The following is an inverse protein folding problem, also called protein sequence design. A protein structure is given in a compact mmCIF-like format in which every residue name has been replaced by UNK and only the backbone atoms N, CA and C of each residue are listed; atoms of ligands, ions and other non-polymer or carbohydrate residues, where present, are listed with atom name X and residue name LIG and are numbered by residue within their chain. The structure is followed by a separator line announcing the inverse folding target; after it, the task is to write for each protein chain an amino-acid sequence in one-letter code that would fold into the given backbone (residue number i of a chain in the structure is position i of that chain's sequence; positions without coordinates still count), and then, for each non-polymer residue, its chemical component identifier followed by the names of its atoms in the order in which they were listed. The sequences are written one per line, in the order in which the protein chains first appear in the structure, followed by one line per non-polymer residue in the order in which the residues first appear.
data_IF_894994755774
#
_entry.id   IF_894994755774
#
_cell.length_a   1.000
_cell.length_b   1.000
_cell.length_c   1.000
_cell.angle_alpha   90.00
_cell.angle_beta   90.00
_cell.angle_gamma   90.00
#
_symmetry.space_group_name_H-M   'P 1'
#
loop_
_entity.id
_entity.type
_entity.pdbx_description
1 polymer ?
#
# COMPACT_ATOMS: atom_id res chain seq x y z
N UNK A 1 7.05 6.78 7.96
CA UNK A 1 6.73 5.87 7.41
C UNK A 1 6.73 5.60 6.17
N UNK A 2 7.68 5.78 5.00
CA UNK A 2 7.52 5.86 3.73
C UNK A 2 6.05 4.78 2.74
N UNK A 3 5.37 4.06 3.48
CA UNK A 3 4.84 3.28 2.55
C UNK A 3 3.41 3.42 1.94
N UNK A 4 2.81 4.43 3.01
CA UNK A 4 1.41 5.37 2.40
C UNK A 4 1.81 6.46 1.37
N UNK A 5 3.13 6.78 1.39
CA UNK A 5 3.33 7.56 -0.04
C UNK A 5 3.57 6.52 -0.86
N UNK A 6 4.11 5.96 -1.50
CA UNK A 6 4.57 4.83 -2.28
C UNK A 6 2.49 4.47 -3.00
N UNK A 7 1.78 4.03 -2.13
CA UNK A 7 0.38 4.12 -2.35
C UNK A 7 -0.35 4.86 -3.73
N UNK A 8 -0.19 6.18 -2.92
CA UNK A 8 -0.23 7.82 -3.56
C UNK A 8 0.92 7.76 -5.19
N UNK A 9 2.09 7.83 -4.89
CA UNK A 9 2.93 7.79 -6.04
C UNK A 9 2.03 6.69 -7.40
N UNK A 10 2.00 5.37 -6.68
CA UNK A 10 1.33 4.35 -7.82
C UNK A 10 0.30 4.34 -8.18
N UNK A 11 -0.78 4.96 -7.56
CA UNK A 11 -1.76 5.71 -8.01
C UNK A 11 -1.96 6.92 -8.83
N UNK A 12 -1.20 7.37 -8.74
CA UNK A 12 -1.10 8.68 -9.48
C UNK A 12 -0.10 8.40 -11.04
N UNK A 13 0.61 7.26 -10.87
CA UNK A 13 1.33 6.95 -12.19
C UNK A 13 0.23 6.12 -13.24
N UNK A 14 -0.40 4.89 -12.02
CA UNK A 14 -1.25 4.06 -12.97
C UNK A 14 -2.60 4.57 -13.47
N UNK A 15 -3.10 6.14 -12.81
CA UNK A 15 -4.21 6.60 -13.25
C UNK A 15 -3.97 7.32 -14.64
N UNK A 16 -2.53 7.67 -14.69
CA UNK A 16 -1.93 8.39 -15.85
C UNK A 16 -2.04 9.86 -15.65
N UNK A 17 -1.60 9.93 -14.20
CA UNK A 17 -1.77 11.69 -13.37
C UNK A 17 -0.93 12.61 -13.16
N UNK A 18 0.65 12.13 -13.58
CA UNK A 18 1.81 12.57 -13.69
C UNK A 18 2.05 14.23 -13.85
N UNK A 19 0.96 14.43 -15.21
CA UNK A 19 1.30 15.97 -15.34
C UNK A 19 0.15 16.76 -14.97
N UNK A 20 -0.86 16.25 -14.07
CA UNK A 20 -2.11 16.78 -13.59
C UNK A 20 -1.47 17.15 -11.93
N UNK A 21 -0.99 15.89 -11.66
CA UNK A 21 -0.61 16.11 -9.49
C UNK A 21 0.90 15.83 -9.69
N UNK A 22 1.12 17.05 -9.01
CA UNK A 22 2.98 17.68 -9.04
C UNK A 22 2.84 16.47 -7.77
N UNK A 23 4.05 15.88 -7.69
CA UNK A 23 4.74 15.41 -6.71
C UNK A 23 5.81 15.83 -5.67
N UNK A 24 5.81 16.29 -4.74
CA UNK A 24 6.50 17.05 -3.53
C UNK A 24 6.81 16.10 -2.54
N UNK A 25 8.66 15.75 -2.90
CA UNK A 25 8.88 14.98 -1.84
C UNK A 25 9.82 15.91 -0.67
N UNK A 26 9.35 15.15 0.15
CA UNK A 26 9.38 16.18 1.54
C UNK A 26 10.52 15.04 2.63
N UNK A 27 11.85 15.58 2.81
CA UNK A 27 12.49 14.97 3.66
C UNK A 27 11.80 14.41 5.55
N UNK A 28 11.26 13.16 5.79
CA UNK A 28 10.91 13.02 6.67
C UNK A 28 11.37 13.51 8.11
N UNK A 29 12.87 13.24 8.02
CA UNK A 29 13.67 13.70 9.59
C UNK A 29 13.95 14.94 9.62
N UNK A 30 14.01 16.03 8.69
CA UNK A 30 14.01 17.17 8.28
C UNK A 30 12.81 18.12 7.18
N UNK A 31 11.66 18.41 7.99
CA UNK A 31 10.72 18.56 7.45
C UNK A 31 10.54 19.99 7.39
N UNK A 32 10.53 20.99 6.27
CA UNK A 32 10.56 22.15 6.10
C UNK A 32 9.36 22.86 7.05
N UNK A 33 9.28 23.69 7.42
CA UNK A 33 8.42 24.49 8.71
C UNK A 33 7.14 25.11 7.85
N UNK A 34 7.48 25.51 6.54
CA UNK A 34 6.41 26.04 5.82
C UNK A 34 5.52 24.57 5.51
N UNK A 35 5.89 23.63 5.61
CA UNK A 35 4.49 22.60 5.24
C UNK A 35 3.84 22.22 6.59
N UNK A 36 4.22 22.45 7.70
CA UNK A 36 3.21 22.40 8.61
C UNK A 36 2.74 23.71 9.00
N UNK A 37 2.98 24.81 8.44
CA UNK A 37 2.56 26.27 9.00
C UNK A 37 1.19 26.78 7.72
N UNK A 38 1.97 26.24 6.63
CA UNK A 38 1.15 26.94 5.53
C UNK A 38 0.73 26.01 4.58
N UNK A 39 0.99 24.27 4.50
CA UNK A 39 -0.01 23.43 3.83
C UNK A 39 -0.82 22.16 4.67
N UNK A 40 -0.51 21.71 5.49
CA UNK A 40 -0.87 20.60 6.23
C UNK A 40 -0.45 21.12 8.00
N UNK A 41 -1.21 21.33 8.69
CA UNK A 41 -0.87 21.56 10.11
C UNK A 41 -0.66 20.05 11.10
N UNK A 42 -1.15 19.32 10.48
CA UNK A 42 -1.29 17.48 10.77
C UNK A 42 0.01 17.41 10.55
N UNK A 43 0.82 17.72 9.89
CA UNK A 43 2.06 17.48 9.82
C UNK A 43 2.58 16.36 8.98
N UNK A 44 1.66 15.24 8.80
CA UNK A 44 2.27 13.97 8.18
C UNK A 44 2.31 14.21 6.57
N UNK A 45 2.56 12.77 5.94
CA UNK A 45 2.72 12.59 4.63
C UNK A 45 1.64 11.12 4.75
N UNK A 46 1.00 11.07 3.06
CA UNK A 46 0.72 11.72 2.00
C UNK A 46 -0.18 13.16 2.33
N UNK A 47 0.09 14.25 1.53
CA UNK A 47 -1.56 15.39 1.91
C UNK A 47 -1.65 15.82 0.42
N UNK A 48 -2.53 16.02 -0.22
CA UNK A 48 -2.72 16.58 -1.49
C UNK A 48 -3.70 17.61 -1.06
N UNK A 49 -3.21 19.06 -1.46
CA UNK A 49 -4.03 20.59 -1.74
C UNK A 49 -5.02 20.30 -3.73
N UNK A 50 -5.99 20.15 -3.43
CA UNK A 50 -6.60 20.74 -4.84
C UNK A 50 -7.61 20.98 -4.24
N UNK A 51 -8.32 22.19 -5.79
CA UNK A 51 -9.57 23.04 -5.18
C UNK A 51 -9.64 23.70 -3.72
N UNK A 52 -8.14 24.30 -2.85
CA UNK A 52 -8.49 25.06 -1.93
C UNK A 52 -8.72 24.33 -0.09
N UNK A 53 -8.58 22.96 -1.18
CA UNK A 53 -8.73 22.16 0.15
C UNK A 53 -7.72 21.23 0.33
N UNK A 54 -7.22 21.08 1.56
CA UNK A 54 -6.19 19.78 1.87
C UNK A 54 -6.80 18.55 2.37
N UNK A 55 -6.62 17.25 1.48
CA UNK A 55 -6.88 16.57 1.57
C UNK A 55 -5.61 15.46 2.76
N UNK A 56 -5.33 14.66 3.52
CA UNK A 56 -4.77 13.72 3.84
C UNK A 56 -5.30 12.25 4.35
N UNK A 57 -4.81 11.49 4.95
CA UNK A 57 -5.09 10.37 4.91
C UNK A 57 -4.85 9.38 3.58
N UNK A 58 -3.98 8.38 3.51
CA UNK A 58 -3.95 7.76 2.48
C UNK A 58 -4.90 7.15 1.60
N UNK A 59 -5.57 6.43 2.36
CA UNK A 59 -6.53 5.67 1.62
C UNK A 59 -7.73 6.84 1.27
N UNK A 60 -8.00 7.81 1.69
CA UNK A 60 -8.98 8.84 1.52
C UNK A 60 -8.45 9.25 0.01
N UNK A 61 -7.11 9.77 0.25
CA UNK A 61 -6.44 10.25 -0.94
C UNK A 61 -6.39 9.34 -2.06
N UNK A 62 -5.96 8.34 -2.27
CA UNK A 62 -6.68 7.79 -3.42
C UNK A 62 -7.75 6.95 -3.81
N UNK A 63 -9.10 7.32 -2.51
CA UNK A 63 -10.20 6.97 -3.20
C UNK A 63 -10.62 8.62 -3.88
N UNK A 64 -9.99 10.14 -3.35
CA UNK A 64 -10.26 11.22 -3.88
C UNK A 64 -9.72 11.46 -5.26
N UNK A 65 -8.35 10.92 -5.63
CA UNK A 65 -7.79 11.05 -6.96
C UNK A 65 -8.43 10.41 -8.02
N UNK A 66 -8.82 9.13 -7.50
CA UNK A 66 -10.00 8.18 -8.75
C UNK A 66 -11.04 8.48 -8.82
N UNK A 67 -11.91 9.34 -7.84
CA UNK A 67 -12.97 10.46 -7.47
C UNK A 67 -13.42 11.59 -8.68
N UNK A 68 -11.84 12.52 -8.88
CA UNK A 68 -12.02 13.87 -9.12
C UNK A 68 -10.73 13.78 -10.01
N UNK A 69 -10.10 13.39 -10.29
CA UNK A 69 -9.42 13.07 -11.76
C UNK A 69 -10.11 12.06 -13.41
N UNK A 70 -9.76 13.09 -14.32
CA UNK A 70 -9.91 12.28 -15.61
C UNK A 70 -8.93 11.77 -15.64
N UNK A 71 -9.09 10.52 -15.51
CA UNK A 71 -7.61 9.10 -15.65
C UNK A 71 -7.77 7.37 -15.70
N UNK A 72 -7.35 6.65 -15.65
CA UNK A 72 -7.98 5.44 -15.69
C UNK A 72 -8.08 5.38 -14.36
N UNK A 73 -9.93 5.06 -14.37
CA UNK A 73 -10.18 4.54 -12.61
C UNK A 73 -10.02 3.20 -12.40
N UNK A 74 -9.43 2.77 -11.25
CA UNK A 74 -8.98 1.82 -10.20
C UNK A 74 -9.72 1.41 -9.48
N UNK A 75 -11.13 1.56 -9.27
CA UNK A 75 -12.41 1.13 -8.66
C UNK A 75 -13.69 0.73 -9.65
N UNK A 76 -13.75 -0.16 -9.57
CA UNK A 76 -15.12 -1.34 -10.14
C UNK A 76 -16.79 -0.38 -10.15
N UNK A 77 -16.98 -0.55 -11.03
CA UNK A 77 -19.05 -0.08 -11.28
C UNK A 77 -19.31 -0.92 -10.12
N UNK A 78 -18.65 -2.50 -10.41
CA UNK A 78 -19.65 -3.63 -9.88
C UNK A 78 -19.80 -3.50 -8.25
N UNK A 79 -21.27 -3.33 -8.06
CA UNK A 79 -21.60 -3.13 -6.87
C UNK A 79 -21.14 -4.36 -5.83
N UNK A 80 -20.86 -5.46 -6.19
CA UNK A 80 -20.39 -6.31 -4.87
C UNK A 80 -18.46 -6.07 -4.87
N UNK A 81 -18.30 -5.82 -6.50
CA UNK A 81 -16.71 -5.59 -5.83
C UNK A 81 -16.12 -4.17 -5.18
N UNK A 82 -17.44 -3.28 -5.34
CA UNK A 82 -17.52 -1.75 -4.19
C UNK A 82 -17.40 -2.64 -3.04
N UNK A 83 -18.28 -3.06 -2.37
CA UNK A 83 -18.44 -3.32 -1.08
C UNK A 83 -17.43 -4.49 -0.60
N UNK A 84 -16.85 -4.96 -1.41
CA UNK A 84 -15.62 -6.18 -1.15
C UNK A 84 -13.88 -5.12 -0.97
N UNK A 85 -14.30 -3.81 -1.64
CA UNK A 85 -13.10 -3.06 -1.61
C UNK A 85 -13.17 -2.40 -0.57
N UNK A 86 -14.24 -1.68 0.18
CA UNK A 86 -14.54 -0.97 1.46
C UNK A 86 -14.19 -1.92 2.95
N UNK A 87 -14.22 -3.35 2.77
CA UNK A 87 -14.26 -4.38 3.84
C UNK A 87 -12.72 -4.10 3.66
N UNK A 88 -12.42 -4.69 2.39
CA UNK A 88 -10.07 -5.01 2.22
C UNK A 88 -9.81 -3.23 2.58
N UNK A 89 -9.96 -2.29 2.48
CA UNK A 89 -9.85 -0.97 2.97
C UNK A 89 -10.08 -0.60 4.55
N UNK A 90 -10.97 -1.43 5.00
CA UNK A 90 -11.09 -1.47 6.60
C UNK A 90 -10.02 -1.88 7.29
N UNK A 91 -9.61 -3.61 6.58
CA UNK A 91 -9.29 -4.92 7.08
C UNK A 91 -7.42 -4.25 6.87
N UNK A 92 -7.13 -2.99 6.17
CA UNK A 92 -5.70 -3.18 6.09
C UNK A 92 -4.54 -2.46 7.24
N UNK A 93 -5.43 -2.22 8.21
CA UNK A 93 -5.12 -1.03 9.62
C UNK A 93 -4.54 -2.10 10.47
N UNK A 94 -5.78 -3.05 10.44
CA UNK A 94 -5.43 -4.33 11.06
C UNK A 94 -4.85 -5.37 10.59
N UNK A 95 -4.56 -5.66 9.00
CA UNK A 95 -3.07 -6.48 8.55
C UNK A 95 -2.04 -5.54 8.95
N UNK A 96 -2.02 -4.45 8.51
CA UNK A 96 -0.48 -4.02 9.02
C UNK A 96 -0.27 -3.89 10.78
N UNK A 97 -0.95 -3.55 11.22
CA UNK A 97 -0.90 -3.53 12.64
C UNK A 97 -0.61 -5.55 13.55
N UNK A 98 -1.01 -6.34 12.92
CA UNK A 98 -0.96 -7.42 13.14
C UNK A 98 0.38 -8.49 12.70
N UNK A 99 0.87 -8.17 11.94
CA UNK A 99 2.09 -8.02 11.13
C UNK A 99 3.15 -7.28 11.85
N UNK A 100 2.93 -5.94 12.09
CA UNK A 100 3.85 -5.22 12.39
C UNK A 100 4.27 -5.84 14.24
N UNK A 101 3.26 -6.02 14.60
CA UNK A 101 3.00 -6.51 15.86
C UNK A 101 3.93 -7.74 15.99
N UNK A 102 3.69 -8.69 15.07
CA UNK A 102 4.47 -9.96 15.08
C UNK A 102 5.53 -10.53 15.25
N UNK A 103 6.54 -9.34 14.58
CA UNK A 103 8.22 -8.95 14.44
C UNK A 103 8.44 -8.93 15.90
N UNK A 104 7.94 -8.72 16.91
CA UNK A 104 8.47 -8.64 18.00
C UNK A 104 8.51 -10.15 18.95
N UNK A 105 7.23 -10.73 18.50
CA UNK A 105 7.08 -12.35 18.83
C UNK A 105 7.49 -13.42 18.15
N UNK A 106 7.22 -14.19 17.60
CA UNK A 106 7.06 -15.38 16.63
C UNK A 106 6.27 -14.79 15.28
N UNK A 107 7.02 -14.26 14.57
CA UNK A 107 6.32 -13.93 13.00
C UNK A 107 5.93 -15.11 12.13
N UNK A 108 6.70 -16.36 12.37
CA UNK A 108 6.05 -17.38 11.85
C UNK A 108 4.60 -17.80 12.36
N UNK A 109 4.54 -18.06 13.46
CA UNK A 109 2.99 -18.01 13.61
C UNK A 109 1.72 -17.01 14.21
N UNK A 110 2.77 -15.91 14.58
CA UNK A 110 1.85 -14.37 14.45
C UNK A 110 1.47 -13.48 13.28
N UNK A 111 2.05 -13.70 12.10
CA UNK A 111 1.99 -13.64 10.83
C UNK A 111 1.20 -13.67 10.11
N UNK A 112 0.97 -15.01 10.72
CA UNK A 112 0.34 -16.47 9.34
C UNK A 112 -1.38 -16.17 8.97
N UNK A 113 -1.90 -15.73 10.00
CA UNK A 113 -3.22 -15.11 10.05
C UNK A 113 -3.60 -13.94 8.93
N UNK A 114 -2.69 -13.24 8.54
CA UNK A 114 -3.27 -12.22 8.11
C UNK A 114 -2.71 -12.08 7.02
N UNK A 115 -1.79 -13.04 6.55
CA UNK A 115 -1.87 -13.45 5.32
C UNK A 115 -2.73 -14.37 4.85
N UNK A 116 -2.85 -15.22 5.63
CA UNK A 116 -4.13 -16.45 5.09
C UNK A 116 -5.39 -15.70 4.89
N UNK A 117 -6.00 -14.50 5.57
CA UNK A 117 -6.57 -13.65 5.04
C UNK A 117 -6.53 -13.06 3.79
N UNK A 118 -5.72 -12.83 3.12
CA UNK A 118 -5.29 -11.95 2.10
C UNK A 118 -5.53 -13.29 1.08
N UNK A 119 -4.63 -14.09 1.47
CA UNK A 119 -4.85 -16.00 0.30
C UNK A 119 -6.50 -15.88 0.22
N UNK A 120 -7.28 -15.78 1.00
CA UNK A 120 -8.59 -16.08 0.98
C UNK A 120 -9.76 -14.96 0.50
N UNK A 121 -9.31 -13.81 0.58
CA UNK A 121 -9.70 -12.58 -0.03
C UNK A 121 -9.44 -12.67 -1.51
N UNK A 122 -8.39 -13.38 -2.09
CA UNK A 122 -7.63 -13.20 -3.29
C UNK A 122 -8.70 -14.10 -4.54
N UNK A 123 -9.20 -15.42 -3.39
CA UNK A 123 -10.23 -16.57 -4.64
C UNK A 123 -11.76 -15.68 -4.57
N UNK A 124 -12.41 -14.85 -4.00
CA UNK A 124 -13.11 -13.92 -4.25
C UNK A 124 -13.76 -13.85 -5.36
N UNK A 125 -13.05 -13.09 -6.24
CA UNK A 125 -13.34 -13.22 -7.87
C UNK A 125 -12.28 -13.61 -8.57
N UNK A 126 -12.99 -14.73 -9.99
CA UNK A 126 -12.33 -15.32 -10.48
C UNK A 126 -11.98 -15.09 -11.92
N UNK A 127 -12.49 -13.63 -12.04
CA UNK A 127 -12.20 -13.10 -13.44
C UNK A 127 -10.49 -11.82 -13.49
N UNK A 128 -9.33 -12.48 -12.72
CA UNK A 128 -8.42 -11.69 -12.80
C UNK A 128 -8.04 -12.40 -11.60
N UNK A 129 -6.16 -12.02 -11.39
CA UNK A 129 -5.13 -12.39 -10.17
C UNK A 129 -5.64 -11.32 -8.96
N UNK A 130 -6.43 -9.97 -9.06
CA UNK A 130 -6.39 -9.10 -8.34
C UNK A 130 -7.19 -9.18 -6.85
N UNK A 131 -7.31 -8.34 -6.33
CA UNK A 131 -8.29 -8.33 -5.15
C UNK A 131 -9.44 -8.44 -5.13
N UNK A 132 -10.21 -7.72 -6.32
CA UNK A 132 -11.17 -7.12 -7.33
C UNK A 132 -11.70 -7.67 -8.92
N UNK A 133 -10.34 -9.08 -8.93
CA UNK A 133 -10.24 -9.60 -10.02
C UNK A 133 -9.46 -9.01 -11.22
N UNK A 134 -9.72 -7.72 -11.06
CA UNK A 134 -8.86 -6.76 -11.97
C UNK A 134 -8.00 -5.93 -10.87
N UNK A 135 -6.89 -5.06 -11.92
CA UNK A 135 -6.25 -4.31 -11.02
C UNK A 135 -6.80 -3.07 -10.22
N UNK A 136 -7.20 -2.77 -9.22
CA UNK A 136 -7.31 -1.70 -8.70
C UNK A 136 -6.61 -0.58 -7.40
N UNK A 137 -7.56 0.20 -6.80
CA UNK A 137 -6.78 0.53 -5.37
C UNK A 137 -6.56 -0.05 -4.20
N UNK A 138 -7.64 -1.31 -4.25
CA UNK A 138 -6.98 -2.16 -3.34
C UNK A 138 -5.94 -2.91 -3.31
N UNK A 139 -5.21 -3.17 -4.45
CA UNK A 139 -4.10 -3.92 -4.77
C UNK A 139 -2.90 -2.81 -4.14
N UNK A 140 -2.38 -1.50 -4.48
CA UNK A 140 -2.54 -0.29 -4.51
C UNK A 140 -2.48 0.22 -2.98
N UNK A 141 -3.01 -0.42 -2.67
CA UNK A 141 -2.98 -0.02 -0.83
C UNK A 141 -2.68 -0.94 -0.34
N UNK A 142 -2.76 -2.42 -0.66
CA UNK A 142 -1.88 -3.34 0.19
C UNK A 142 -0.21 -3.48 -0.27
N UNK A 143 -0.28 -3.42 -1.74
CA UNK A 143 1.19 -4.19 -2.20
C UNK A 143 2.33 -3.12 -1.39
N UNK A 144 2.33 -1.96 -1.16
CA UNK A 144 3.51 -1.59 -0.54
C UNK A 144 3.90 -1.78 1.01
N UNK A 145 2.80 -2.85 1.39
CA UNK A 145 3.06 -3.39 3.21
C UNK A 145 3.43 -4.85 2.80
N UNK A 146 2.87 -5.27 1.48
CA UNK A 146 3.34 -6.53 1.49
C UNK A 146 4.43 -6.91 0.79
N UNK A 147 5.09 -6.34 0.05
CA UNK A 147 6.27 -6.06 -0.69
C UNK A 147 7.29 -5.77 0.81
N UNK A 148 7.20 -5.20 1.64
CA UNK A 148 7.77 -4.89 2.75
C UNK A 148 8.18 -5.66 3.80
N UNK A 149 7.23 -6.19 4.08
CA UNK A 149 6.80 -7.32 4.99
C UNK A 149 7.42 -8.53 4.08
N UNK A 150 7.20 -8.99 3.31
CA UNK A 150 7.74 -10.06 2.32
C UNK A 150 9.27 -10.23 2.25
N UNK A 151 10.33 -8.57 2.18
CA UNK A 151 11.46 -9.07 2.46
C UNK A 151 12.06 -8.83 3.46
N UNK A 152 11.68 -8.06 4.30
CA UNK A 152 11.53 -8.24 5.91
C UNK A 152 11.72 -9.59 6.82
N UNK A 153 10.68 -10.44 6.69
CA UNK A 153 10.12 -11.95 6.98
C UNK A 153 11.09 -12.38 6.26
N UNK A 154 11.65 -13.13 5.23
CA UNK A 154 12.36 -13.31 4.28
C UNK A 154 13.81 -13.30 4.97
N UNK A 155 14.23 -12.11 5.72
CA UNK A 155 15.50 -11.69 5.61
C UNK A 155 15.79 -11.80 7.20
N UNK A 156 14.83 -11.11 7.79
CA UNK A 156 15.03 -11.67 9.18
C UNK A 156 14.83 -13.19 10.17
N UNK A 157 13.52 -13.37 9.08
CA UNK A 157 13.01 -14.84 10.06
C UNK A 157 13.15 -15.73 9.42
N UNK A 158 13.68 -15.87 7.89
CA UNK A 158 13.26 -17.14 7.05
C UNK A 158 11.91 -16.96 6.48
N UNK A 159 11.06 -16.33 7.01
CA UNK A 159 9.80 -16.67 6.68
C UNK A 159 8.99 -16.61 5.24
N UNK A 160 8.91 -17.34 4.70
CA UNK A 160 8.40 -17.28 3.39
C UNK A 160 6.44 -17.10 3.14
N UNK A 161 6.16 -15.75 3.63
CA UNK A 161 5.19 -15.48 3.11
C UNK A 161 3.76 -16.20 1.99
N UNK A 162 4.69 -16.43 1.17
CA UNK A 162 4.18 -17.64 -0.13
C UNK A 162 3.88 -18.85 -0.04
N UNK A 163 4.53 -19.48 1.09
CA UNK A 163 4.85 -20.81 1.17
C UNK A 163 3.19 -21.63 1.72
N UNK A 164 2.58 -22.12 0.65
CA UNK A 164 0.82 -22.59 0.85
C UNK A 164 -0.34 -21.65 0.72
N UNK A 165 -0.41 -20.12 -0.13
CA UNK A 165 -0.51 -19.48 -0.40
C UNK A 165 -0.49 -18.95 -1.91
N UNK A 166 -0.94 -19.75 -3.10
CA UNK A 166 -0.73 -19.74 -4.24
C UNK A 166 -1.33 -18.10 -4.90
N UNK A 167 -2.52 -18.22 -4.31
CA UNK A 167 -3.15 -16.42 -4.80
C UNK A 167 -2.37 -15.48 -4.39
N UNK A 168 -1.95 -15.50 -3.45
CA UNK A 168 -1.02 -14.63 -2.61
C UNK A 168 0.48 -14.35 -3.69
N UNK A 169 0.89 -15.78 -3.71
CA UNK A 169 2.09 -15.66 -5.14
C UNK A 169 2.17 -15.26 -6.12
N UNK A 170 0.62 -15.67 -6.99
CA UNK A 170 0.51 -15.00 -7.95
C UNK A 170 -0.26 -13.50 -8.21
N UNK A 171 -0.96 -13.19 -7.32
CA UNK A 171 -1.11 -11.72 -7.13
C UNK A 171 0.10 -10.74 -7.30
N UNK A 172 1.56 -11.37 -6.23
CA UNK A 172 2.74 -10.85 -6.26
C UNK A 172 3.17 -11.01 -7.65
N UNK A 173 3.40 -11.95 -8.03
CA UNK A 173 3.54 -12.05 -9.16
C UNK A 173 3.41 -10.75 -10.38
N UNK A 174 1.81 -11.14 -10.39
CA UNK A 174 1.26 -10.27 -11.30
C UNK A 174 0.98 -8.38 -11.21
N UNK A 175 1.26 -8.13 -9.77
CA UNK A 175 2.02 -6.81 -9.37
C UNK A 175 3.33 -6.43 -9.65
N UNK A 176 4.56 -7.52 -9.79
CA UNK A 176 5.44 -6.95 -10.27
C UNK A 176 5.81 -6.91 -12.05
N UNK A 177 4.33 -6.97 -13.15
CA UNK A 177 4.77 -6.86 -14.22
C UNK A 177 4.36 -5.12 -14.81
N UNK A 178 3.34 -4.57 -13.45
CA UNK A 178 2.98 -3.20 -13.54
C UNK A 178 3.66 -2.11 -13.52
N UNK A 179 4.24 -1.42 -14.62
CA UNK A 179 4.91 -0.44 -14.62
C UNK A 179 4.88 0.60 -13.28
N UNK A 180 3.67 0.90 -12.77
CA UNK A 180 3.39 1.83 -12.10
C UNK A 180 3.90 1.78 -10.79
N UNK A 181 4.04 0.02 -10.55
CA UNK A 181 4.54 -0.57 -8.91
C UNK A 181 6.22 -0.43 -9.49
N UNK A 182 6.66 -0.84 -10.46
CA UNK A 182 7.59 -1.12 -10.56
C UNK A 182 8.80 0.24 -10.02
N UNK A 183 8.32 1.26 -10.49
CA UNK A 183 8.93 2.72 -10.52
C UNK A 183 8.73 2.95 -8.91
N UNK A 184 7.65 2.74 -8.41
CA UNK A 184 8.01 3.18 -6.93
C UNK A 184 8.52 2.23 -6.07
N UNK A 185 9.24 1.27 -6.30
CA UNK A 185 9.91 0.25 -5.22
C UNK A 185 10.94 0.54 -4.38
N UNK A 186 10.88 0.58 -3.25
CA UNK A 186 12.24 0.44 -2.25
C UNK A 186 13.49 0.05 -2.79
N UNK A 187 14.63 0.42 -2.03
CA UNK A 187 15.78 -0.73 -2.21
C UNK A 187 15.88 -1.31 -0.97
N UNK A 188 15.63 -2.87 -0.96
CA UNK A 188 15.32 -3.83 -0.08
C UNK A 188 16.48 -3.75 1.32
N UNK A 189 17.47 -3.35 0.85
CA UNK A 189 18.82 -3.05 1.88
C UNK A 189 18.48 -2.13 3.15
N UNK A 190 17.94 -1.29 1.85
CA UNK A 190 17.70 -0.17 3.41
C UNK A 190 15.91 0.07 4.15
N UNK A 191 15.29 -0.83 3.33
CA UNK A 191 14.23 -1.27 3.99
C UNK A 191 14.25 -2.50 5.34
N UNK A 192 15.01 -3.27 4.86
CA UNK A 192 15.56 -4.05 6.18
C UNK A 192 16.25 -3.16 7.14
N UNK A 193 17.28 -2.50 6.79
CA UNK A 193 18.43 -2.14 7.51
C UNK A 193 16.71 -1.05 8.84
N UNK A 194 16.09 -0.36 8.20
CA UNK A 194 15.02 0.34 9.17
C UNK A 194 13.95 -0.54 10.23
N UNK A 195 13.79 -1.82 8.90
CA UNK A 195 13.02 -2.43 10.30
C UNK A 195 13.60 -3.31 11.55
N UNK A 196 14.73 -3.50 11.11
CA UNK A 196 15.72 -4.22 12.26
C UNK A 196 16.16 -2.62 13.08
N UNK A 197 16.66 -1.60 12.59
CA UNK A 197 16.51 -0.48 13.81
C UNK A 197 15.65 -0.16 14.50
N UNK A 198 13.78 -0.11 14.05
CA UNK A 198 12.73 -0.49 14.45
C UNK A 198 12.53 -1.18 15.57
N UNK A 199 12.21 -2.56 15.16
CA UNK A 199 11.74 -3.55 15.85
C UNK A 199 12.51 -4.61 16.76
N UNK A 200 13.51 -4.58 16.27
CA UNK A 200 14.87 -5.82 16.61
C UNK A 200 15.83 -5.33 17.76
N UNK A 201 15.71 -3.88 17.38
CA UNK A 201 16.95 -3.17 18.36
C UNK A 201 16.17 -3.01 19.75
#
# INVERSE_FOLDING_TARGET
MRIHRRAIEMAVIAEGLQDKIKLVPLNLQDKPAWYKEKVYPVNKVPALEHNGKIIGESLDLIKYVDSNFEGTSLLPNDPEKKEFAEELFTYTDTFTRDVLTSFKGDPIKEAGPAFDYLEKALHKFDDGPFFLGQFSLVDIAYIPFVEGFQIFLSEAFKYDITAGRPKLAAWIEELNKIDAYKQTKTDPKQLVEYYKSRFLV
#
